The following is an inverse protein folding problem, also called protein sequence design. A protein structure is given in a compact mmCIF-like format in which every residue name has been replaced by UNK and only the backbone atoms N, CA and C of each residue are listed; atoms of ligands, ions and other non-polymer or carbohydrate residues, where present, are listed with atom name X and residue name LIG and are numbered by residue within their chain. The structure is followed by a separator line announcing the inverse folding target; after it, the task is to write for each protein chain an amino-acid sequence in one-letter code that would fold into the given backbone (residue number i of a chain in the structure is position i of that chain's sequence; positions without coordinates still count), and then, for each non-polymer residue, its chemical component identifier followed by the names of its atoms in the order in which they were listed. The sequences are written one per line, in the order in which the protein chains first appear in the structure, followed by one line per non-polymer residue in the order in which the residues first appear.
data_IF_999178519582
#
_entry.id   IF_999178519582
#
_cell.length_a   1.000
_cell.length_b   1.000
_cell.length_c   1.000
_cell.angle_alpha   90.00
_cell.angle_beta   90.00
_cell.angle_gamma   90.00
#
_symmetry.space_group_name_H-M   'P 1'
#
loop_
_entity.id
_entity.type
_entity.pdbx_description
1 polymer ?
#
# COMPACT_ATOMS: atom_id res chain seq x y z
N UNK A 1 -17.15 -33.94 -18.06
CA UNK A 1 -18.71 -34.20 -18.11
C UNK A 1 -19.46 -32.79 -17.80
N UNK A 2 -20.15 -32.90 -19.05
CA UNK A 2 -21.26 -31.71 -18.98
C UNK A 2 -21.88 -31.48 -18.12
N UNK A 3 -22.40 -32.37 -17.20
CA UNK A 3 -23.36 -32.55 -15.56
C UNK A 3 -22.64 -31.60 -14.44
N UNK A 4 -21.24 -31.97 -14.38
CA UNK A 4 -20.55 -31.51 -13.57
C UNK A 4 -20.40 -29.88 -13.57
N UNK A 5 -20.31 -29.87 -15.10
CA UNK A 5 -19.68 -28.17 -15.52
C UNK A 5 -21.08 -27.06 -15.30
N UNK A 6 -22.25 -27.79 -15.53
CA UNK A 6 -23.19 -27.82 -15.01
C UNK A 6 -23.82 -27.08 -13.47
N UNK A 7 -23.34 -28.07 -12.45
CA UNK A 7 -23.40 -28.22 -11.90
C UNK A 7 -22.28 -27.42 -10.83
N UNK A 8 -21.22 -26.96 -11.15
CA UNK A 8 -19.78 -25.83 -10.94
C UNK A 8 -20.82 -24.58 -11.15
N UNK A 9 -21.40 -24.44 -12.11
CA UNK A 9 -22.16 -23.02 -12.74
C UNK A 9 -23.11 -23.02 -11.60
N UNK A 10 -24.27 -23.79 -11.45
CA UNK A 10 -25.10 -23.63 -10.25
C UNK A 10 -24.73 -23.21 -9.27
N UNK A 11 -23.87 -24.10 -8.66
CA UNK A 11 -23.04 -23.82 -7.55
C UNK A 11 -23.06 -22.49 -7.39
N UNK A 12 -21.79 -21.91 -8.38
CA UNK A 12 -21.49 -20.20 -8.43
C UNK A 12 -22.38 -19.75 -8.40
N UNK A 13 -23.69 -19.84 -9.01
CA UNK A 13 -24.97 -18.78 -8.55
C UNK A 13 -25.52 -18.78 -7.32
N UNK A 14 -25.68 -19.85 -6.64
CA UNK A 14 -26.08 -20.20 -5.37
C UNK A 14 -25.27 -18.98 -4.14
N UNK A 15 -23.54 -19.75 -4.83
CA UNK A 15 -22.61 -18.91 -3.85
C UNK A 15 -22.64 -16.95 -4.14
N UNK A 16 -22.94 -16.64 -5.50
CA UNK A 16 -22.89 -15.68 -5.45
C UNK A 16 -24.31 -14.93 -4.70
N UNK A 17 -25.29 -15.42 -5.16
CA UNK A 17 -26.48 -15.31 -4.14
C UNK A 17 -26.59 -15.21 -2.41
N UNK A 18 -26.04 -16.25 -2.20
CA UNK A 18 -26.17 -16.82 -0.71
C UNK A 18 -25.27 -17.53 -0.44
N UNK A 19 -24.16 -16.79 -0.02
CA UNK A 19 -22.51 -17.52 0.03
C UNK A 19 -22.33 -18.57 1.19
N UNK A 20 -23.63 -17.61 2.47
CA UNK A 20 -23.97 -18.86 3.43
C UNK A 20 -24.22 -20.12 3.30
N UNK A 21 -25.55 -20.41 2.86
CA UNK A 21 -26.05 -21.11 1.95
C UNK A 21 -25.32 -22.14 1.49
N UNK A 22 -24.17 -21.56 0.43
CA UNK A 22 -23.02 -22.73 -0.30
C UNK A 22 -22.35 -23.16 0.39
N UNK A 23 -21.78 -21.88 1.54
CA UNK A 23 -20.63 -23.01 2.36
C UNK A 23 -21.23 -24.02 3.23
N UNK A 24 -22.66 -23.76 4.23
CA UNK A 24 -22.98 -24.56 4.73
C UNK A 24 -23.77 -26.07 4.12
N UNK A 25 -23.77 -25.93 3.06
CA UNK A 25 -24.14 -27.11 2.16
C UNK A 25 -22.93 -27.90 1.32
N UNK A 26 -22.35 -27.07 1.16
CA UNK A 26 -21.29 -27.83 -0.46
C UNK A 26 -20.60 -28.96 -0.04
N UNK A 27 -20.39 -29.55 1.76
CA UNK A 27 -19.59 -30.49 1.87
C UNK A 27 -21.47 -31.40 1.59
N UNK A 28 -22.05 -31.40 2.34
CA UNK A 28 -23.04 -32.61 1.96
C UNK A 28 -23.42 -32.82 0.25
N UNK A 29 -23.51 -31.62 -0.52
CA UNK A 29 -23.81 -32.07 -1.81
C UNK A 29 -22.52 -32.76 -2.97
N UNK A 30 -21.47 -32.56 -2.17
CA UNK A 30 -20.67 -32.88 -3.05
C UNK A 30 -19.64 -34.26 -2.28
N UNK A 31 -20.55 -34.87 -0.98
CA UNK A 31 -19.81 -36.20 -0.33
C UNK A 31 -19.80 -37.55 -1.55
N UNK A 32 -20.43 -37.64 -2.13
CA UNK A 32 -20.61 -38.59 -3.55
C UNK A 32 -20.08 -38.59 -4.78
N UNK A 33 -19.26 -37.15 -4.78
CA UNK A 33 -18.93 -36.91 -5.87
C UNK A 33 -17.11 -37.23 -6.22
N UNK A 34 -17.06 -37.67 -7.17
CA UNK A 34 -15.52 -37.85 -7.73
C UNK A 34 -14.70 -36.62 -6.78
N UNK A 35 -13.10 -37.26 -6.19
CA UNK A 35 -12.39 -36.02 -5.78
C UNK A 35 -12.03 -34.86 -6.40
N UNK A 36 -11.97 -35.40 -7.30
CA UNK A 36 -11.43 -33.98 -8.56
C UNK A 36 -12.59 -32.99 -8.69
N UNK A 37 -14.28 -33.12 -8.57
CA UNK A 37 -15.11 -32.62 -8.65
C UNK A 37 -15.28 -31.88 -7.47
N UNK A 38 -15.06 -32.71 -6.33
CA UNK A 38 -15.33 -32.16 -5.16
C UNK A 38 -14.40 -31.08 -5.11
N UNK A 39 -13.03 -30.90 -5.22
CA UNK A 39 -12.05 -30.12 -5.36
C UNK A 39 -12.90 -28.61 -5.90
N UNK A 40 -13.13 -28.80 -7.59
CA UNK A 40 -13.38 -28.02 -8.30
C UNK A 40 -14.81 -26.79 -7.27
N UNK A 41 -15.35 -27.80 -6.98
CA UNK A 41 -16.65 -27.04 -6.66
C UNK A 41 -16.26 -25.93 -5.15
N UNK A 42 -15.21 -26.50 -4.21
CA UNK A 42 -14.88 -25.97 -3.29
C UNK A 42 -14.08 -24.89 -3.33
N UNK A 43 -13.39 -24.95 -4.88
CA UNK A 43 -12.27 -23.43 -6.06
C UNK A 43 -13.45 -22.35 -6.07
N UNK A 44 -14.86 -22.68 -6.50
CA UNK A 44 -15.79 -21.66 -7.02
C UNK A 44 -15.86 -21.42 -5.24
N UNK A 45 -16.67 -22.05 -5.01
CA UNK A 45 -17.28 -21.00 -3.69
C UNK A 45 -16.19 -20.58 -3.12
N UNK A 46 -14.70 -21.12 -2.52
CA UNK A 46 -13.74 -19.88 -2.07
C UNK A 46 -13.56 -19.11 -2.82
N UNK A 47 -13.20 -18.97 -4.16
CA UNK A 47 -13.01 -18.10 -5.05
C UNK A 47 -14.25 -16.50 -4.83
N UNK A 48 -15.52 -17.21 -5.11
CA UNK A 48 -16.82 -16.32 -4.90
C UNK A 48 -16.20 -15.53 -3.67
N UNK A 49 -16.76 -16.22 -2.21
CA UNK A 49 -16.33 -16.01 -0.79
C UNK A 49 -15.20 -14.78 -0.65
N UNK A 50 -14.17 -15.30 -1.44
CA UNK A 50 -12.70 -14.38 -1.47
C UNK A 50 -12.87 -12.97 -2.29
N UNK A 51 -14.19 -13.24 -3.23
CA UNK A 51 -14.17 -11.40 -4.42
C UNK A 51 -15.19 -11.09 -3.36
N UNK A 52 -16.03 -11.72 -2.72
CA UNK A 52 -17.32 -10.78 -2.22
C UNK A 52 -17.08 -10.88 -0.95
N UNK A 53 -16.03 -10.05 0.06
CA UNK A 53 -15.59 -10.02 1.36
C UNK A 53 -16.49 -8.86 1.51
N UNK A 54 -16.17 -7.48 0.15
CA UNK A 54 -16.87 -6.38 0.85
C UNK A 54 -18.50 -6.53 1.09
N UNK A 55 -19.45 -7.15 0.36
CA UNK A 55 -20.85 -8.19 0.61
C UNK A 55 -20.58 -8.46 1.91
N UNK A 56 -19.81 -9.56 2.13
CA UNK A 56 -20.20 -10.88 2.98
C UNK A 56 -19.48 -10.84 4.17
N UNK A 57 -18.21 -9.94 4.28
CA UNK A 57 -17.26 -10.33 5.36
C UNK A 57 -16.13 -10.91 4.83
N UNK A 58 -15.73 -11.04 5.88
CA UNK A 58 -14.27 -12.47 6.02
C UNK A 58 -15.27 -13.65 6.74
N UNK A 59 -14.83 -14.89 6.06
CA UNK A 59 -15.70 -16.09 6.63
C UNK A 59 -14.35 -17.24 6.51
N UNK A 60 -14.16 -18.03 7.69
CA UNK A 60 -12.97 -19.17 8.01
C UNK A 60 -14.08 -19.85 7.17
N UNK A 61 -15.19 -20.34 6.51
CA UNK A 61 -15.31 -21.59 5.47
C UNK A 61 -14.93 -21.37 4.21
N UNK A 62 -14.46 -19.94 4.29
CA UNK A 62 -14.08 -19.86 2.42
C UNK A 62 -12.44 -20.49 2.87
N UNK A 63 -12.00 -19.52 3.69
CA UNK A 63 -10.39 -20.55 3.20
C UNK A 63 -10.32 -22.06 3.74
N UNK A 64 -11.76 -22.86 4.38
CA UNK A 64 -11.90 -24.04 4.26
C UNK A 64 -12.10 -24.66 3.11
N UNK A 65 -12.88 -24.01 1.98
CA UNK A 65 -12.94 -24.50 0.86
C UNK A 65 -11.90 -24.58 -0.19
N UNK A 66 -10.89 -23.27 -0.01
CA UNK A 66 -9.65 -23.44 -0.41
C UNK A 66 -8.91 -24.29 -0.32
N UNK A 67 -9.08 -24.82 0.94
CA UNK A 67 -8.13 -25.99 1.84
C UNK A 67 -8.27 -27.03 1.23
N UNK A 68 -9.79 -27.43 1.23
CA UNK A 68 -10.31 -28.76 0.15
C UNK A 68 -10.06 -28.45 -1.41
N UNK A 69 -9.63 -27.67 -1.81
CA UNK A 69 -9.38 -27.64 -3.56
C UNK A 69 -7.83 -27.77 -3.99
N UNK A 70 -6.80 -27.73 -2.59
CA UNK A 70 -5.69 -27.55 -2.80
C UNK A 70 -5.14 -29.30 -3.87
N UNK A 71 -4.04 -28.70 -4.54
CA UNK A 71 -3.63 -29.43 -5.74
C UNK A 71 -4.31 -29.29 -7.07
N UNK A 72 -5.27 -28.27 -7.05
CA UNK A 72 -6.01 -27.87 -8.63
C UNK A 72 -4.82 -26.73 -8.77
N UNK A 73 -4.69 -26.59 -10.40
CA UNK A 73 -3.72 -25.24 -10.82
C UNK A 73 -5.26 -24.69 -10.36
N UNK A 74 -4.51 -23.39 -9.25
CA UNK A 74 -5.20 -22.10 -9.41
C UNK A 74 -4.82 -21.34 -10.08
N UNK A 75 -5.54 -19.73 -10.85
CA UNK A 75 -4.95 -18.94 -11.60
C UNK A 75 -4.29 -17.78 -10.18
N UNK A 76 -3.13 -17.21 -11.26
CA UNK A 76 -2.91 -16.23 -10.17
C UNK A 76 -3.06 -15.21 -8.92
N UNK A 77 -4.55 -14.97 -9.26
CA UNK A 77 -5.48 -14.41 -8.99
C UNK A 77 -6.15 -14.68 -7.77
N UNK A 78 -6.53 -16.37 -7.88
CA UNK A 78 -7.29 -17.53 -7.35
C UNK A 78 -6.27 -17.61 -6.11
N UNK A 79 -4.67 -17.93 -6.46
CA UNK A 79 -3.83 -18.15 -5.27
C UNK A 79 -3.62 -16.89 -4.26
N UNK A 80 -3.85 -16.09 -5.16
CA UNK A 80 -3.60 -14.49 -3.87
C UNK A 80 -4.92 -14.64 -3.19
N UNK A 81 -5.81 -14.72 -3.26
CA UNK A 81 -6.93 -14.59 -2.88
C UNK A 81 -6.68 -15.82 -1.86
N UNK A 82 -6.74 -16.87 -2.20
CA UNK A 82 -6.22 -18.01 -1.21
C UNK A 82 -5.37 -17.71 -0.12
N UNK A 83 -3.91 -17.06 -0.13
CA UNK A 83 -3.10 -16.05 0.49
C UNK A 83 -3.64 -15.58 1.23
N UNK A 84 -4.38 -14.23 1.09
CA UNK A 84 -4.55 -13.36 1.95
C UNK A 84 -5.72 -13.80 2.66
N UNK A 85 -6.67 -14.92 2.17
CA UNK A 85 -7.45 -15.64 3.29
C UNK A 85 -6.91 -15.91 4.81
N UNK A 86 -5.74 -16.63 4.10
CA UNK A 86 -4.91 -17.83 5.10
C UNK A 86 -4.39 -16.59 5.94
N UNK A 87 -3.89 -15.85 5.66
CA UNK A 87 -3.04 -14.68 6.25
C UNK A 87 -4.31 -14.08 6.83
N UNK A 88 -5.09 -13.60 6.86
CA UNK A 88 -6.18 -13.42 7.86
C UNK A 88 -6.59 -14.05 9.20
N UNK A 89 -6.80 -15.19 8.75
CA UNK A 89 -7.36 -16.25 9.77
C UNK A 89 -5.49 -16.56 10.23
N UNK A 90 -4.33 -15.77 9.96
CA UNK A 90 -3.66 -17.13 10.74
C UNK A 90 -3.01 -18.48 10.52
N UNK A 91 -3.70 -19.26 9.63
CA UNK A 91 -3.50 -20.19 9.00
C UNK A 91 -2.38 -20.54 8.61
N UNK A 92 -1.33 -20.67 8.98
CA UNK A 92 0.09 -20.75 8.30
C UNK A 92 0.11 -21.88 7.45
N UNK A 93 -0.10 -22.99 7.86
CA UNK A 93 0.00 -24.04 6.81
C UNK A 93 -0.61 -23.50 5.83
N UNK A 94 -1.88 -23.11 5.36
CA UNK A 94 -2.77 -22.88 4.53
C UNK A 94 -2.39 -21.74 3.54
N UNK A 95 -1.26 -20.43 4.32
CA UNK A 95 -1.03 -19.90 3.46
C UNK A 95 0.46 -20.36 2.94
N UNK A 96 1.29 -21.06 3.24
CA UNK A 96 2.38 -22.28 2.80
C UNK A 96 1.73 -22.63 0.95
N UNK A 97 0.66 -23.17 1.35
CA UNK A 97 -0.14 -24.08 -0.06
C UNK A 97 -0.51 -23.25 -0.53
N UNK A 98 -1.40 -22.11 -0.40
CA UNK A 98 -1.57 -20.36 -1.17
C UNK A 98 -0.52 -20.42 -1.87
N UNK A 99 0.81 -19.98 -1.44
CA UNK A 99 1.99 -20.27 -1.79
C UNK A 99 2.68 -21.02 -3.25
N UNK A 100 2.14 -21.99 -2.70
CA UNK A 100 2.85 -23.38 -3.25
C UNK A 100 2.10 -23.64 -4.72
N UNK A 101 0.61 -22.99 -4.30
CA UNK A 101 -0.24 -22.84 -5.53
C UNK A 101 0.35 -21.93 -6.89
N UNK A 102 0.69 -21.01 -6.11
CA UNK A 102 1.11 -19.60 -7.47
C UNK A 102 2.39 -19.82 -8.59
N UNK A 103 2.20 -19.16 -9.21
CA UNK A 103 3.66 -19.44 -10.43
C UNK A 103 4.53 -18.96 -9.96
N UNK A 104 6.03 -19.53 -10.61
CA UNK A 104 7.49 -19.09 -9.90
C UNK A 104 7.33 -17.55 -10.71
N UNK A 105 6.91 -16.86 -10.89
CA UNK A 105 6.84 -15.67 -11.29
C UNK A 105 6.42 -14.67 -9.88
N UNK A 106 4.97 -15.15 -9.86
CA UNK A 106 4.84 -15.03 -7.90
C UNK A 106 5.02 -14.95 -6.81
N UNK A 107 5.63 -16.35 -6.68
CA UNK A 107 6.22 -16.85 -5.66
C UNK A 107 7.49 -16.33 -5.22
N UNK A 108 8.00 -15.50 -6.41
CA UNK A 108 9.72 -14.77 -6.29
C UNK A 108 9.56 -13.36 -5.54
N UNK A 109 8.67 -12.58 -6.08
CA UNK A 109 7.85 -11.41 -5.37
C UNK A 109 8.24 -11.40 -3.76
N UNK A 110 8.48 -9.92 -3.87
CA UNK A 110 8.86 -10.09 -2.20
C UNK A 110 8.24 -10.17 -1.66
N UNK A 111 7.07 -9.63 -1.98
CA UNK A 111 5.49 -9.87 -1.34
C UNK A 111 5.55 -11.11 -0.45
N UNK A 112 5.60 -12.15 -1.76
CA UNK A 112 4.84 -13.60 -1.21
C UNK A 112 6.19 -14.19 -0.16
N UNK A 113 7.46 -13.66 -0.85
CA UNK A 113 8.34 -14.49 0.15
C UNK A 113 8.51 -14.44 1.82
N UNK A 114 8.28 -12.94 1.54
CA UNK A 114 7.96 -12.66 3.04
C UNK A 114 7.02 -13.00 3.96
N UNK A 115 5.81 -13.48 3.10
CA UNK A 115 4.45 -14.20 3.71
C UNK A 115 4.95 -15.26 4.24
N UNK A 116 5.91 -16.35 2.94
CA UNK A 116 6.18 -17.72 3.52
C UNK A 116 7.51 -17.58 4.78
N UNK A 117 8.33 -16.57 4.59
CA UNK A 117 9.15 -16.41 5.49
C UNK A 117 8.03 -16.33 7.23
N UNK A 118 7.28 -15.42 7.20
CA UNK A 118 6.15 -15.00 8.40
C UNK A 118 5.54 -16.93 8.67
N UNK A 119 5.31 -17.53 7.35
CA UNK A 119 4.30 -18.91 7.91
C UNK A 119 5.27 -19.59 8.31
N UNK A 120 6.37 -19.78 7.57
CA UNK A 120 7.83 -20.81 8.04
C UNK A 120 8.06 -20.13 9.58
N UNK A 121 8.25 -19.43 9.68
CA UNK A 121 8.33 -18.78 11.19
C UNK A 121 7.48 -19.50 12.14
N UNK A 122 6.47 -19.08 11.73
CA UNK A 122 5.03 -20.00 12.70
C UNK A 122 4.85 -22.01 12.63
N UNK A 123 5.34 -22.77 11.88
CA UNK A 123 6.19 -23.40 12.53
C UNK A 123 6.92 -23.79 13.88
N UNK A 124 7.90 -23.03 14.20
CA UNK A 124 8.24 -23.34 15.37
C UNK A 124 9.25 -24.29 15.38
N UNK A 125 9.92 -25.42 14.31
CA UNK A 125 11.16 -26.09 14.33
C UNK A 125 12.01 -25.41 14.21
N UNK A 126 13.54 -25.99 14.05
CA UNK A 126 14.47 -25.45 14.07
C UNK A 126 15.00 -24.94 12.62
N UNK A 127 14.44 -25.69 11.55
CA UNK A 127 14.75 -25.64 10.48
C UNK A 127 13.79 -24.58 10.03
N UNK A 128 12.63 -24.48 9.89
CA UNK A 128 11.71 -23.56 9.48
C UNK A 128 12.16 -22.54 9.93
N UNK A 129 12.10 -22.11 10.75
CA UNK A 129 12.73 -20.76 11.54
C UNK A 129 13.97 -20.26 10.80
N UNK A 130 14.97 -21.21 10.47
CA UNK A 130 16.20 -21.37 10.09
C UNK A 130 15.69 -20.31 8.81
N UNK A 131 15.07 -21.19 7.55
CA UNK A 131 14.69 -20.91 6.55
C UNK A 131 14.16 -19.41 6.95
N UNK A 132 12.93 -19.46 7.61
CA UNK A 132 12.60 -17.98 7.39
C UNK A 132 13.40 -16.71 7.85
N UNK A 133 14.55 -17.18 8.63
CA UNK A 133 15.83 -16.05 8.65
C UNK A 133 16.44 -15.69 7.45
N UNK A 134 16.87 -16.30 6.70
CA UNK A 134 17.19 -16.38 5.57
C UNK A 134 16.48 -15.86 4.50
N UNK A 135 14.93 -15.87 4.28
CA UNK A 135 14.35 -15.34 3.35
C UNK A 135 14.54 -13.68 4.12
N UNK A 136 14.03 -13.12 5.17
CA UNK A 136 14.03 -12.69 6.43
C UNK A 136 15.49 -11.66 5.57
N UNK A 137 16.83 -12.12 5.95
CA UNK A 137 17.82 -11.25 5.39
C UNK A 137 17.97 -10.79 4.05
N UNK A 138 17.55 -11.99 2.97
CA UNK A 138 17.43 -11.64 1.72
C UNK A 138 16.82 -10.50 1.63
N UNK A 139 15.48 -10.10 1.96
CA UNK A 139 14.17 -9.18 1.98
C UNK A 139 14.82 -8.11 2.30
N UNK A 140 15.72 -8.07 3.23
CA UNK A 140 16.10 -7.02 4.07
C UNK A 140 17.36 -6.27 3.32
N UNK A 141 17.96 -6.77 2.43
CA UNK A 141 19.07 -6.42 1.56
C UNK A 141 19.06 -6.27 0.34
N UNK A 142 17.36 -6.70 -0.31
CA UNK A 142 16.90 -6.21 -1.65
C UNK A 142 16.26 -5.01 -2.11
N UNK A 143 16.38 -4.23 -0.51
CA UNK A 143 15.17 -2.90 -1.02
C UNK A 143 15.09 -2.36 0.29
N UNK A 144 13.81 -1.27 -0.22
CA UNK A 144 13.45 -0.45 0.99
C UNK A 144 12.05 -0.21 0.93
N UNK A 145 11.45 -1.14 -0.11
CA UNK A 145 10.01 -1.03 0.25
C UNK A 145 9.46 -1.61 1.43
N UNK A 146 7.63 -1.58 1.62
CA UNK A 146 7.03 -2.36 2.72
C UNK A 146 7.82 -3.34 3.56
N UNK A 147 7.65 -4.65 2.30
CA UNK A 147 8.12 -5.81 2.66
C UNK A 147 9.51 -5.82 3.07
N UNK A 148 10.43 -5.75 2.25
CA UNK A 148 12.10 -5.25 2.65
C UNK A 148 12.17 -4.45 4.06
N UNK A 149 11.43 -3.54 4.73
CA UNK A 149 11.34 -2.64 5.81
C UNK A 149 10.91 -3.80 6.93
N UNK A 150 9.83 -4.15 6.93
CA UNK A 150 9.23 -5.51 8.10
C UNK A 150 10.34 -7.04 7.85
N UNK A 151 11.58 -7.00 6.79
CA UNK A 151 11.80 -8.14 7.02
C UNK A 151 12.87 -7.49 8.00
N UNK A 152 13.73 -6.17 7.23
CA UNK A 152 14.60 -5.97 8.96
C UNK A 152 13.72 -5.81 10.03
N UNK A 153 13.31 -5.93 10.19
CA UNK A 153 12.79 -5.33 11.76
C UNK A 153 12.31 -7.03 12.44
N UNK A 154 12.03 -7.89 11.57
CA UNK A 154 12.05 -9.52 11.67
C UNK A 154 13.48 -10.01 12.08
N UNK A 155 14.59 -9.08 11.52
CA UNK A 155 16.15 -9.72 11.68
C UNK A 155 16.40 -9.15 12.25
N UNK A 156 15.73 -7.69 13.27
CA UNK A 156 16.20 -6.88 14.39
C UNK A 156 17.40 -5.53 13.86
N UNK A 157 17.48 -5.29 12.57
CA UNK A 157 17.45 -4.29 12.22
C UNK A 157 17.00 -3.28 11.92
N UNK A 158 17.57 -2.09 12.49
CA UNK A 158 16.78 -0.80 12.14
C UNK A 158 17.03 -0.43 11.12
N UNK A 159 15.82 0.32 10.32
CA UNK A 159 16.53 1.11 9.12
C UNK A 159 17.39 2.01 9.58
N UNK A 160 18.36 2.70 9.07
CA UNK A 160 19.10 3.78 9.77
C UNK A 160 19.45 4.27 8.54
N UNK A 161 19.24 5.51 9.00
CA UNK A 161 19.25 6.61 7.97
C UNK A 161 20.85 7.32 7.83
N UNK A 162 21.54 6.95 7.42
CA UNK A 162 22.47 7.82 6.14
C UNK A 162 21.49 7.60 5.00
N UNK A 163 20.36 8.18 5.40
CA UNK A 163 19.81 8.39 3.71
C UNK A 163 20.59 8.83 2.78
N UNK A 164 20.66 8.11 1.70
CA UNK A 164 21.50 8.17 0.69
C UNK A 164 21.53 9.38 -0.21
N UNK A 165 22.11 10.84 0.22
CA UNK A 165 22.08 11.99 -0.85
C UNK A 165 22.53 12.28 -1.19
N UNK A 166 23.55 11.58 -2.07
CA UNK A 166 24.24 11.28 -3.77
C UNK A 166 23.77 12.20 -4.25
N UNK A 167 25.09 13.74 -4.72
CA UNK A 167 24.31 14.81 -5.15
C UNK A 167 25.09 14.41 -6.79
N UNK A 168 24.02 14.94 -7.45
CA UNK A 168 24.48 14.59 -9.43
C UNK A 168 26.26 15.83 -9.39
N UNK A 169 26.85 14.86 -10.15
CA UNK A 169 28.00 15.96 -10.53
C UNK A 169 28.27 17.11 -11.22
N UNK A 170 29.13 17.61 -11.69
CA UNK A 170 28.87 18.88 -12.91
C UNK A 170 28.90 18.40 -14.02
N UNK A 171 29.34 17.14 -14.74
CA UNK A 171 29.14 16.74 -15.83
C UNK A 171 27.57 16.54 -16.04
N UNK A 172 27.11 15.74 -14.86
CA UNK A 172 25.80 15.19 -14.98
C UNK A 172 24.25 16.51 -15.20
N UNK A 173 24.85 17.65 -14.52
CA UNK A 173 24.16 18.44 -14.71
C UNK A 173 24.35 19.32 -16.02
N UNK A 174 25.29 19.25 -16.83
CA UNK A 174 25.63 19.93 -18.71
C UNK A 174 25.16 18.97 -19.03
N UNK A 175 25.23 17.62 -18.75
CA UNK A 175 24.14 16.72 -19.61
C UNK A 175 22.75 16.42 -19.48
N UNK A 176 22.37 17.06 -18.35
CA UNK A 176 20.82 17.72 -18.29
C UNK A 176 21.03 18.84 -19.07
N UNK A 177 21.88 19.96 -19.15
CA UNK A 177 21.13 21.17 -19.99
C UNK A 177 21.27 20.93 -21.50
N UNK A 178 22.18 20.16 -21.98
CA UNK A 178 22.03 19.68 -23.26
C UNK A 178 21.16 18.70 -23.73
N UNK A 179 20.81 17.57 -23.19
CA UNK A 179 19.41 17.02 -23.43
C UNK A 179 18.18 17.71 -23.84
N UNK A 180 17.85 17.53 -24.83
CA UNK A 180 16.53 18.31 -25.97
C UNK A 180 15.18 17.78 -25.30
N UNK A 181 15.12 16.65 -24.21
CA UNK A 181 13.25 16.17 -23.82
C UNK A 181 13.81 16.86 -22.39
N UNK A 182 14.74 16.86 -21.90
CA UNK A 182 14.33 17.68 -20.18
C UNK A 182 14.88 19.05 -20.58
N UNK A 183 15.22 19.42 -21.68
CA UNK A 183 15.12 21.10 -21.83
C UNK A 183 13.82 21.63 -22.38
N UNK A 184 13.02 20.49 -23.65
CA UNK A 184 11.47 21.22 -23.27
C UNK A 184 10.60 20.56 -22.21
N UNK A 185 10.95 19.33 -21.56
CA UNK A 185 9.96 20.04 -20.46
C UNK A 185 9.93 20.80 -19.43
N UNK A 186 11.52 21.06 -19.37
CA UNK A 186 11.61 22.77 -18.41
C UNK A 186 11.00 23.71 -19.12
N UNK A 187 11.22 23.91 -20.03
CA UNK A 187 10.62 25.43 -21.11
C UNK A 187 9.31 25.16 -21.09
N UNK A 188 8.29 23.83 -21.23
CA UNK A 188 6.69 23.85 -21.19
C UNK A 188 6.49 24.10 -19.99
N UNK A 189 7.14 23.59 -18.62
CA UNK A 189 7.30 24.15 -17.05
C UNK A 189 6.93 26.12 -17.39
N UNK A 190 8.25 26.21 -17.45
CA UNK A 190 8.35 27.68 -17.55
C UNK A 190 7.52 28.77 -18.41
N UNK A 191 6.67 28.55 -19.40
CA UNK A 191 5.12 28.90 -19.95
C UNK A 191 4.16 28.19 -19.43
N UNK A 192 3.81 27.87 -18.25
CA UNK A 192 2.49 27.09 -17.25
C UNK A 192 2.15 26.52 -19.13
N UNK A 193 2.46 25.86 -19.70
CA UNK A 193 2.19 24.73 -20.47
C UNK A 193 1.33 23.44 -20.15
N UNK A 194 -0.12 23.33 -20.58
CA UNK A 194 -1.18 22.16 -19.77
C UNK A 194 0.22 21.02 -19.58
N UNK A 195 -0.06 20.87 -18.67
CA UNK A 195 0.67 19.71 -17.87
C UNK A 195 0.42 18.19 -18.76
N UNK A 196 -0.44 18.19 -19.59
CA UNK A 196 -0.56 16.98 -20.36
C UNK A 196 1.16 16.85 -20.82
N UNK A 197 0.83 18.14 -21.40
CA UNK A 197 2.72 17.89 -22.29
C UNK A 197 3.66 18.26 -21.60
N UNK A 198 3.71 18.83 -20.64
CA UNK A 198 5.04 18.85 -19.92
C UNK A 198 5.42 17.68 -18.79
N UNK A 199 4.06 16.83 -18.30
CA UNK A 199 4.31 15.35 -17.93
C UNK A 199 4.68 14.42 -19.01
N UNK A 200 4.42 14.85 -20.15
CA UNK A 200 4.50 13.48 -21.17
C UNK A 200 6.29 13.95 -22.23
N UNK A 201 6.65 14.52 -21.76
CA UNK A 201 7.59 14.99 -22.42
C UNK A 201 9.04 14.42 -20.97
N UNK A 202 8.81 15.00 -19.68
CA UNK A 202 9.44 15.10 -18.73
C UNK A 202 9.63 12.92 -18.61
N UNK A 203 8.22 12.30 -18.30
CA UNK A 203 8.14 10.75 -18.40
C UNK A 203 8.72 10.39 -19.70
N UNK A 204 8.64 10.74 -20.46
CA UNK A 204 9.74 10.39 -21.25
C UNK A 204 11.29 10.24 -21.68
N UNK A 205 11.53 11.59 -21.00
CA UNK A 205 13.11 12.06 -20.39
C UNK A 205 13.97 11.00 -19.77
N UNK A 206 12.98 11.15 -18.29
CA UNK A 206 13.27 10.13 -17.22
C UNK A 206 13.60 8.43 -18.06
N UNK A 207 12.74 7.64 -18.99
CA UNK A 207 12.56 6.56 -19.24
C UNK A 207 13.18 6.34 -19.94
N UNK A 208 13.90 7.29 -20.89
CA UNK A 208 14.97 7.15 -21.84
C UNK A 208 16.73 7.33 -20.99
N UNK A 209 16.87 8.11 -19.52
CA UNK A 209 17.74 7.97 -18.89
C UNK A 209 17.52 6.83 -17.90
N UNK A 210 16.62 6.13 -17.39
CA UNK A 210 16.18 5.23 -16.83
C UNK A 210 16.86 3.69 -17.98
N UNK A 211 16.13 3.98 -18.92
CA UNK A 211 16.65 2.32 -19.77
C UNK A 211 18.31 2.49 -20.01
N UNK A 212 18.93 3.35 -20.06
CA UNK A 212 20.58 3.87 -20.38
C UNK A 212 21.16 3.41 -18.93
N UNK A 213 20.53 3.10 -17.77
CA UNK A 213 21.09 3.01 -16.55
C UNK A 213 22.00 4.15 -15.72
N UNK A 214 21.06 5.63 -16.35
CA UNK A 214 21.89 6.46 -15.75
C UNK A 214 21.41 7.75 -14.90
N UNK A 215 21.76 7.06 -13.58
CA UNK A 215 21.75 7.61 -12.70
C UNK A 215 22.10 9.20 -12.17
N UNK A 216 23.18 9.21 -12.40
CA UNK A 216 23.63 10.90 -12.82
C UNK A 216 23.04 11.67 -13.30
N UNK A 217 21.93 11.68 -14.65
CA UNK A 217 21.52 12.30 -14.88
C UNK A 217 20.06 12.29 -14.63
N UNK A 218 19.10 11.08 -13.82
CA UNK A 218 17.91 11.36 -13.19
C UNK A 218 18.09 12.13 -12.07
N UNK A 219 18.96 11.49 -11.44
CA UNK A 219 19.52 12.71 -9.99
C UNK A 219 19.64 14.03 -10.24
N UNK A 220 20.39 14.62 -11.61
CA UNK A 220 20.43 16.12 -12.05
C UNK A 220 19.28 16.31 -12.35
N UNK A 221 18.32 15.53 -13.06
CA UNK A 221 16.68 16.35 -13.51
C UNK A 221 15.91 16.40 -11.78
N UNK A 222 15.96 15.27 -11.22
CA UNK A 222 15.53 15.43 -10.07
C UNK A 222 15.74 16.64 -8.72
N UNK A 223 17.24 16.78 -9.22
CA UNK A 223 17.46 17.90 -8.15
C UNK A 223 16.71 19.19 -8.13
N UNK A 224 17.13 19.58 -9.78
CA UNK A 224 16.41 20.70 -10.72
C UNK A 224 14.92 21.30 -10.73
N UNK A 225 14.63 19.97 -11.01
CA UNK A 225 13.03 19.99 -10.83
C UNK A 225 12.70 20.06 -9.00
N UNK A 226 13.16 19.49 -8.33
CA UNK A 226 13.55 19.96 -6.57
C UNK A 226 13.69 21.85 -6.43
N UNK A 227 14.46 22.22 -7.10
CA UNK A 227 15.06 23.27 -6.74
C UNK A 227 13.90 24.17 -7.28
N UNK A 228 12.92 23.97 -8.38
CA UNK A 228 12.29 24.67 -8.64
C UNK A 228 10.13 24.72 -8.39
N UNK A 229 10.57 23.58 -7.10
CA UNK A 229 9.65 23.55 -6.82
C UNK A 229 8.47 22.65 -7.51
N UNK A 230 9.40 21.58 -8.25
CA UNK A 230 8.25 20.52 -8.90
C UNK A 230 8.68 19.23 -8.57
N UNK A 231 8.00 19.20 -7.38
CA UNK A 231 8.37 17.94 -6.80
C UNK A 231 8.24 16.77 -7.04
N UNK A 232 6.82 16.94 -8.01
CA UNK A 232 6.13 15.23 -7.93
C UNK A 232 7.00 14.91 -9.16
N UNK A 233 7.67 15.87 -10.08
CA UNK A 233 8.84 14.88 -11.04
C UNK A 233 9.81 15.16 -10.52
N UNK A 234 10.94 15.81 -9.60
CA UNK A 234 11.22 15.46 -8.43
C UNK A 234 11.42 13.98 -7.98
N UNK A 235 10.29 13.87 -7.38
CA UNK A 235 10.55 12.25 -6.83
C UNK A 235 10.03 11.24 -8.21
N UNK A 236 9.45 11.65 -8.93
CA UNK A 236 9.23 10.52 -10.11
C UNK A 236 10.75 10.22 -10.99
N UNK A 237 11.21 11.47 -10.94
CA UNK A 237 13.03 10.50 -11.29
C UNK A 237 14.22 10.16 -10.10
N UNK A 238 13.85 10.42 -9.20
CA UNK A 238 14.71 10.05 -8.07
C UNK A 238 14.08 8.83 -7.78
N UNK A 239 12.92 8.18 -7.63
CA UNK A 239 12.29 6.94 -7.70
C UNK A 239 12.53 5.77 -8.57
N UNK A 240 13.28 6.27 -9.70
CA UNK A 240 14.30 5.52 -11.22
C UNK A 240 15.51 5.45 -11.11
N UNK A 241 16.25 5.60 -9.80
CA UNK A 241 17.62 5.99 -9.44
C UNK A 241 18.23 4.31 -9.26
N UNK A 242 18.81 3.39 -9.49
CA UNK A 242 19.38 2.16 -9.54
C UNK A 242 20.42 2.13 -8.37
N UNK A 243 21.60 2.67 -8.49
CA UNK A 243 22.62 2.46 -7.38
C UNK A 243 22.66 3.87 -7.02
N UNK A 244 22.67 4.82 -7.63
CA UNK A 244 22.83 5.93 -6.85
C UNK A 244 21.79 6.78 -6.44
N UNK A 245 21.28 7.07 -5.25
CA UNK A 245 19.81 7.86 -4.65
C UNK A 245 20.38 8.73 -3.99
N UNK A 246 19.26 9.71 -3.67
CA UNK A 246 19.36 11.18 -3.27
C UNK A 246 17.42 10.74 -2.64
N UNK A 247 17.31 10.80 -1.40
CA UNK A 247 16.45 10.58 -0.47
C UNK A 247 15.55 11.95 -0.20
N UNK A 248 16.24 13.17 -0.11
CA UNK A 248 15.64 14.50 -0.22
C UNK A 248 14.96 14.58 -1.16
N UNK A 249 15.57 14.35 -2.44
CA UNK A 249 14.53 14.36 -3.80
C UNK A 249 13.38 13.38 -3.84
N UNK A 250 13.40 12.25 -3.68
CA UNK A 250 12.52 11.37 -3.94
C UNK A 250 11.21 11.35 -2.52
N UNK A 251 12.06 11.76 -1.17
CA UNK A 251 11.14 11.75 -0.36
C UNK A 251 11.17 13.67 0.19
N UNK A 252 10.69 14.15 -0.93
CA UNK A 252 11.13 16.29 -0.28
C UNK A 252 10.05 16.20 0.48
N UNK A 253 10.58 17.20 1.40
CA UNK A 253 9.61 17.99 2.85
C UNK A 253 9.69 19.41 2.48
N UNK A 254 8.61 19.66 1.35
CA UNK A 254 7.98 20.92 1.09
C UNK A 254 7.24 21.90 1.94
N UNK A 255 6.72 23.00 2.37
CA UNK A 255 5.76 23.35 3.48
C UNK A 255 6.54 22.44 4.89
N UNK A 256 7.89 22.55 5.32
CA UNK A 256 8.04 21.87 6.17
C UNK A 256 7.63 21.94 8.12
N UNK A 257 7.84 23.63 8.51
CA UNK A 257 7.74 24.63 9.28
C UNK A 257 5.92 24.23 9.61
N UNK A 258 4.59 24.31 8.30
CA UNK A 258 3.86 24.39 8.18
C UNK A 258 3.62 22.99 8.65
N UNK A 259 3.79 21.91 7.82
CA UNK A 259 3.03 20.25 8.29
C UNK A 259 3.51 19.54 9.53
N UNK A 260 5.23 20.26 10.29
CA UNK A 260 5.36 20.23 11.63
C UNK A 260 4.16 20.77 12.55
N UNK A 261 4.12 22.27 12.09
CA UNK A 261 3.17 22.92 13.32
C UNK A 261 2.10 22.25 13.71
N UNK A 262 1.24 22.09 12.43
CA UNK A 262 -0.20 21.62 12.04
C UNK A 262 -0.80 20.31 12.73
N UNK A 263 1.01 19.04 12.46
CA UNK A 263 1.11 17.69 12.31
C UNK A 263 0.68 17.55 14.15
N UNK A 264 1.63 18.41 14.78
CA UNK A 264 1.67 18.44 16.41
C UNK A 264 0.54 18.95 17.16
N UNK A 265 -0.05 20.20 16.41
CA UNK A 265 -0.82 20.64 17.25
C UNK A 265 -2.48 19.82 17.01
N UNK A 266 -2.33 18.68 16.31
CA UNK A 266 -3.24 17.68 16.74
C UNK A 266 -3.17 16.04 17.27
N UNK A 267 -1.66 15.99 17.42
CA UNK A 267 -1.03 15.23 17.87
C UNK A 267 -1.10 13.78 16.71
N UNK A 268 -0.74 14.06 15.85
CA UNK A 268 -0.50 13.51 14.76
C UNK A 268 1.52 13.53 14.49
N UNK A 269 1.75 12.30 14.02
CA UNK A 269 3.07 12.32 13.93
C UNK A 269 3.66 12.41 12.46
N UNK A 270 4.44 13.95 12.49
CA UNK A 270 4.87 14.54 11.27
C UNK A 270 4.57 13.76 9.87
N UNK A 271 5.76 12.90 10.52
CA UNK A 271 6.32 11.69 9.37
C UNK A 271 5.58 11.00 8.82
N UNK A 272 4.22 10.71 9.74
CA UNK A 272 2.95 9.95 9.01
C UNK A 272 2.50 10.87 8.00
N UNK A 273 2.40 12.30 8.33
CA UNK A 273 1.51 13.18 7.68
C UNK A 273 2.09 13.28 6.27
N UNK A 274 3.49 13.66 6.43
CA UNK A 274 4.42 13.19 5.37
C UNK A 274 3.70 12.52 3.73
N UNK A 275 3.60 10.95 4.93
CA UNK A 275 3.77 9.67 3.84
C UNK A 275 2.67 10.07 3.65
N UNK A 276 1.69 10.16 4.32
CA UNK A 276 0.16 10.27 3.45
C UNK A 276 0.21 11.51 2.25
N UNK A 277 0.78 12.77 2.43
CA UNK A 277 0.59 13.51 1.63
C UNK A 277 1.43 13.46 0.47
N UNK A 278 2.35 12.47 -0.06
CA UNK A 278 3.34 12.19 -0.71
C UNK A 278 2.53 10.94 -1.71
N UNK A 279 1.76 10.14 -1.01
CA UNK A 279 0.67 9.47 -1.36
C UNK A 279 -0.47 9.85 -2.51
N UNK A 280 -0.62 11.24 -1.77
CA UNK A 280 -2.12 11.96 -1.89
C UNK A 280 -2.06 12.77 -3.41
N UNK A 281 -1.04 13.27 -3.65
CA UNK A 281 -0.57 14.50 -4.53
C UNK A 281 1.02 14.61 -4.70
N UNK A 282 1.96 13.96 -4.36
CA UNK A 282 3.10 14.02 -4.65
C UNK A 282 3.48 15.57 -4.41
N UNK A 283 2.83 16.19 -3.74
CA UNK A 283 3.24 17.69 -3.56
C UNK A 283 2.62 18.82 -3.99
N UNK A 284 1.70 18.38 -5.07
CA UNK A 284 0.92 19.53 -6.21
C UNK A 284 -0.05 19.85 -5.39
N UNK A 285 0.31 20.79 -5.02
CA UNK A 285 -0.86 22.33 -4.23
C UNK A 285 -2.53 22.06 -5.26
N UNK A 286 -2.47 22.28 -6.36
CA UNK A 286 -3.41 21.98 -7.47
C UNK A 286 -3.85 20.96 -7.46
N UNK A 287 -3.94 19.95 -7.35
CA UNK A 287 -3.89 18.64 -7.62
C UNK A 287 -5.82 18.36 -7.27
N UNK A 288 -6.29 18.05 -8.41
CA UNK A 288 -7.78 17.52 -8.08
C UNK A 288 -7.70 16.00 -8.86
N UNK A 289 -8.12 15.54 -7.93
CA UNK A 289 -9.45 14.28 -8.38
C UNK A 289 -10.10 14.10 -8.62
N UNK A 290 -10.84 13.29 -10.42
CA UNK A 290 -11.48 13.19 -10.83
C UNK A 290 -12.79 13.12 -9.98
N UNK A 291 -13.11 12.68 -8.59
CA UNK A 291 -13.98 12.77 -7.94
C UNK A 291 -13.93 13.92 -7.12
N UNK A 292 -13.13 14.81 -7.23
CA UNK A 292 -12.94 16.19 -6.56
C UNK A 292 -12.52 16.31 -5.16
N UNK A 293 -11.82 15.38 -5.09
CA UNK A 293 -10.55 15.54 -3.94
C UNK A 293 -9.30 16.62 -4.47
N UNK A 294 -9.29 17.93 -3.59
CA UNK A 294 -8.51 18.47 -3.63
C UNK A 294 -6.98 18.92 -2.67
N UNK A 295 -6.07 19.14 -3.75
CA UNK A 295 -5.21 20.07 -2.44
C UNK A 295 -3.71 18.89 -1.94
N UNK A 296 -2.98 19.28 -1.44
CA UNK A 296 -1.78 18.62 -1.18
C UNK A 296 -2.13 17.01 -0.38
N UNK A 297 -3.50 16.89 0.23
CA UNK A 297 -4.34 15.94 0.67
C UNK A 297 -5.09 15.47 0.67
N UNK A 298 -5.24 16.15 -0.61
CA UNK A 298 -6.97 15.18 -1.61
C UNK A 298 -7.87 15.30 -0.97
N UNK A 299 -8.51 16.54 0.18
CA UNK A 299 -9.45 16.21 0.76
C UNK A 299 -10.41 16.66 0.15
N UNK A 300 -11.75 16.05 0.54
CA UNK A 300 -13.10 15.90 -0.46
C UNK A 300 -13.67 16.80 0.20
N UNK A 301 -14.66 17.82 -1.00
CA UNK A 301 -15.11 18.93 -0.40
C UNK A 301 -16.04 18.63 1.10
N UNK A 302 -16.65 17.67 0.66
CA UNK A 302 -18.06 17.61 2.19
C UNK A 302 -16.87 16.88 3.02
N UNK A 303 -15.33 16.23 3.13
CA UNK A 303 -14.83 16.24 4.10
C UNK A 303 -14.65 17.54 4.67
N UNK A 304 -14.05 18.42 4.05
CA UNK A 304 -13.17 20.11 3.90
C UNK A 304 -14.80 20.81 5.17
N UNK A 305 -15.68 20.40 4.54
CA UNK A 305 -17.12 21.00 5.38
C UNK A 305 -16.70 20.59 6.98
N UNK A 306 -17.08 19.10 6.95
CA UNK A 306 -16.99 18.28 8.29
C UNK A 306 -15.56 18.90 8.70
N UNK A 307 -14.53 19.14 8.58
CA UNK A 307 -14.00 19.50 9.60
C UNK A 307 -13.67 21.14 9.64
N UNK A 308 -14.03 22.07 8.41
CA UNK A 308 -14.47 23.49 8.94
C UNK A 308 -15.59 23.36 10.34
N UNK A 309 -16.84 22.79 10.19
CA UNK A 309 -17.72 22.70 11.37
C UNK A 309 -17.32 22.30 12.60
N UNK A 310 -16.41 20.86 12.28
CA UNK A 310 -15.84 20.58 13.87
C UNK A 310 -14.85 21.69 14.30
N UNK A 311 -13.95 22.74 13.59
CA UNK A 311 -12.86 23.71 13.90
C UNK A 311 -13.85 24.76 14.12
N UNK A 312 -14.88 24.91 14.20
CA UNK A 312 -16.05 26.11 14.39
C UNK A 312 -16.05 27.01 13.61
N UNK A 313 -15.14 26.81 12.33
CA UNK A 313 -15.01 27.93 11.06
C UNK A 313 -15.97 27.41 9.72
N UNK A 314 -16.27 28.45 8.94
CA UNK A 314 -16.99 28.80 7.64
C UNK A 314 -15.94 28.00 6.29
N UNK A 315 -16.59 27.29 6.01
CA UNK A 315 -16.62 26.35 5.07
C UNK A 315 -16.01 27.43 3.86
N UNK A 316 -14.70 27.55 3.35
CA UNK A 316 -14.69 28.22 2.01
C UNK A 316 -14.27 27.07 0.54
N UNK A 317 -14.40 27.22 -0.07
CA UNK A 317 -14.18 26.01 -1.80
C UNK A 317 -12.11 26.24 -1.93
N UNK A 318 -11.71 27.82 -1.44
CA UNK A 318 -10.60 28.05 -1.91
C UNK A 318 -9.55 27.09 -0.59
N UNK A 319 -10.02 26.79 0.51
CA UNK A 319 -9.31 25.90 1.46
C UNK A 319 -8.68 24.25 0.64
N UNK A 320 -9.11 24.19 -0.29
CA UNK A 320 -8.99 22.49 -0.63
C UNK A 320 -7.66 23.01 -1.65
N UNK A 321 -7.21 24.45 -2.67
CA UNK A 321 -6.07 24.71 -3.03
C UNK A 321 -5.82 25.87 -1.92
N UNK A 322 -5.56 26.57 -0.87
CA UNK A 322 -4.75 27.16 -0.28
C UNK A 322 -3.85 26.06 0.62
N UNK A 323 -2.24 26.02 -0.08
CA UNK A 323 -1.81 25.01 0.98
C UNK A 323 -1.66 25.26 2.56
N UNK A 324 -1.45 26.17 2.85
CA UNK A 324 -1.90 26.34 5.07
C UNK A 324 -3.24 25.55 4.90
N UNK A 325 -4.29 26.12 4.60
CA UNK A 325 -5.41 25.51 4.95
C UNK A 325 -5.94 24.26 4.61
N UNK A 326 -5.22 23.46 3.33
CA UNK A 326 -5.45 22.05 3.47
C UNK A 326 -4.17 21.60 4.11
N UNK A 327 -3.13 21.73 4.63
CA UNK A 327 -2.58 20.96 5.59
C UNK A 327 -3.28 20.74 6.91
N UNK A 328 -3.42 22.02 7.08
CA UNK A 328 -4.44 21.98 8.08
C UNK A 328 -5.61 21.34 8.60
N UNK A 329 -6.22 20.77 7.77
CA UNK A 329 -7.94 20.65 7.52
C UNK A 329 -7.18 18.58 7.39
N UNK A 330 -6.06 18.59 6.36
CA UNK A 330 -5.92 17.19 6.60
C UNK A 330 -5.63 16.51 7.82
N UNK A 331 -4.48 17.76 8.39
CA UNK A 331 -3.77 16.45 9.56
C UNK A 331 -4.95 16.95 10.54
N UNK A 332 -5.94 17.40 10.74
CA UNK A 332 -6.77 17.14 11.98
C UNK A 332 -8.47 16.44 10.90
N UNK A 333 -8.63 16.01 10.41
CA UNK A 333 -8.83 15.15 9.69
C UNK A 333 -8.52 13.69 9.97
N UNK A 334 -7.06 13.49 9.74
CA UNK A 334 -6.57 12.39 9.97
C UNK A 334 -6.09 11.78 11.42
N UNK A 335 -6.30 13.04 12.44
CA UNK A 335 -6.53 12.67 13.80
C UNK A 335 -8.23 12.69 14.14
N UNK A 336 -8.40 13.31 14.13
CA UNK A 336 -10.20 12.80 13.72
C UNK A 336 -10.48 11.39 13.88
N UNK A 337 -9.98 10.58 12.27
CA UNK A 337 -9.83 9.41 12.21
C UNK A 337 -9.32 8.51 13.00
N UNK A 338 -7.81 8.88 13.50
CA UNK A 338 -7.06 8.03 14.35
C UNK A 338 -8.33 7.71 15.45
N UNK A 339 -8.45 8.95 16.17
CA UNK A 339 -9.02 8.97 17.27
C UNK A 339 -10.36 7.86 17.24
N UNK A 340 -11.49 8.27 16.16
CA UNK A 340 -12.41 7.38 15.94
C UNK A 340 -12.26 5.79 15.76
N UNK A 341 -10.87 5.52 15.38
CA UNK A 341 -10.67 4.01 14.95
C UNK A 341 -9.90 3.33 16.01
N UNK A 342 -9.68 3.46 17.25
CA UNK A 342 -9.00 2.99 18.38
C UNK A 342 -7.61 3.70 18.67
N UNK A 343 -7.35 4.72 17.93
CA UNK A 343 -5.63 5.69 17.80
C UNK A 343 -5.08 4.57 16.99
N UNK A 344 -5.13 3.71 16.25
CA UNK A 344 -4.72 2.84 15.09
C UNK A 344 -4.20 3.71 13.81
N UNK A 345 -2.91 3.77 13.70
CA UNK A 345 -2.45 4.21 12.52
C UNK A 345 -2.34 4.19 11.33
N UNK A 346 -2.77 2.27 11.26
CA UNK A 346 -3.20 1.40 10.09
C UNK A 346 -4.42 1.85 9.89
N UNK A 347 -5.28 1.43 10.68
CA UNK A 347 -6.88 1.84 10.49
C UNK A 347 -7.29 3.56 9.81
N UNK A 348 -6.58 4.44 10.64
CA UNK A 348 -6.67 5.83 10.23
C UNK A 348 -6.28 6.20 8.94
N UNK A 349 -5.30 5.20 7.96
CA UNK A 349 -4.67 5.42 7.00
C UNK A 349 -5.40 4.87 6.05
N UNK A 350 -5.77 3.36 6.01
CA UNK A 350 -7.02 2.96 5.49
C UNK A 350 -8.20 3.55 5.39
N UNK A 351 -8.73 4.11 6.60
CA UNK A 351 -9.95 5.21 6.96
C UNK A 351 -9.70 6.55 6.14
N UNK A 352 -8.91 6.65 5.94
CA UNK A 352 -8.39 8.04 4.87
C UNK A 352 -8.80 7.89 3.50
N UNK A 353 -8.42 6.72 2.98
CA UNK A 353 -8.56 6.45 1.55
C UNK A 353 -9.91 5.61 1.31
N UNK A 354 -10.48 5.12 2.01
CA UNK A 354 -11.79 3.87 1.73
C UNK A 354 -12.64 4.33 2.78
N UNK A 355 -12.44 5.48 3.76
CA UNK A 355 -13.93 6.07 4.64
C UNK A 355 -13.23 4.74 5.94
N UNK A 356 -13.84 5.75 7.51
CA UNK A 356 -13.66 5.30 8.69
C UNK A 356 -14.30 4.17 8.50
N UNK A 357 -15.69 4.23 7.66
CA UNK A 357 -16.26 2.78 8.37
C UNK A 357 -16.18 1.53 7.14
N UNK A 358 -15.62 1.54 6.27
CA UNK A 358 -14.95 0.38 5.44
C UNK A 358 -13.84 0.12 6.22
N UNK A 359 -13.05 0.69 6.71
CA UNK A 359 -11.93 0.61 7.66
C UNK A 359 -12.25 0.16 9.21
N UNK A 360 -13.36 0.25 9.55
CA UNK A 360 -13.98 -0.57 10.56
C UNK A 360 -14.38 -1.54 10.41
N UNK A 361 -15.27 -2.09 9.31
CA UNK A 361 -15.90 -3.41 8.96
C UNK A 361 -14.89 -4.32 8.67
N UNK A 362 -13.42 -3.85 8.34
CA UNK A 362 -12.21 -4.90 8.01
C UNK A 362 -11.61 -5.16 9.45
N UNK A 363 -11.69 -5.03 10.33
CA UNK A 363 -10.92 -5.17 11.52
C UNK A 363 -11.37 -6.74 12.03
N UNK A 364 -10.50 -7.10 12.73
CA UNK A 364 -11.11 -8.27 12.89
C UNK A 364 -12.23 -8.54 13.73
N UNK A 365 -13.11 -9.89 14.33
CA UNK A 365 -14.70 -10.31 14.88
C UNK A 365 -14.03 -10.88 16.36
N UNK A 366 -13.00 -11.58 15.96
CA UNK A 366 -12.67 -12.80 17.14
C UNK A 366 -11.25 -12.58 18.27
N UNK A 367 -10.65 -12.17 17.33
CA UNK A 367 -9.07 -11.87 17.75
C UNK A 367 -8.54 -10.67 17.45
N UNK A 368 -7.75 -10.13 18.24
CA UNK A 368 -6.39 -9.12 17.85
C UNK A 368 -5.57 -9.53 16.34
N UNK A 369 -5.46 -8.88 15.22
CA UNK A 369 -3.90 -9.18 14.08
C UNK A 369 -3.28 -8.32 14.48
N UNK A 370 -2.13 -9.06 14.03
CA UNK A 370 -0.60 -7.98 13.26
C UNK A 370 -1.15 -7.00 12.22
N UNK A 371 -0.95 -5.62 12.03
CA UNK A 371 -1.01 -4.84 11.55
C UNK A 371 -0.94 -4.99 10.16
N UNK A 372 0.30 -5.94 9.63
CA UNK A 372 0.73 -6.54 8.55
C UNK A 372 -0.19 -7.68 8.23
N UNK A 373 -1.03 -8.17 8.99
CA UNK A 373 -1.95 -9.37 8.32
C UNK A 373 -3.21 -8.87 8.31
N UNK A 374 -3.62 -7.76 8.91
CA UNK A 374 -4.74 -6.84 8.28
C UNK A 374 -4.35 -6.19 7.17
N UNK A 375 -3.14 -5.01 6.75
CA UNK A 375 -3.06 -4.31 5.58
C UNK A 375 -2.91 -5.81 4.31
N UNK A 376 -2.51 -6.63 4.69
CA UNK A 376 -2.41 -7.76 3.33
C UNK A 376 -3.46 -8.47 3.12
N UNK A 377 -5.10 -8.39 3.95
CA UNK A 377 -6.04 -8.75 4.01
C UNK A 377 -7.08 -7.90 3.67
N UNK A 378 -6.86 -6.15 3.64
CA UNK A 378 -7.61 -4.82 3.18
C UNK A 378 -8.32 -5.45 1.34
N UNK A 379 -9.82 -5.99 1.69
CA UNK A 379 -10.15 -6.50 0.15
C UNK A 379 -10.18 -5.43 -1.10
N UNK A 380 -9.70 -4.51 -0.96
CA UNK A 380 -9.83 -3.21 -1.66
C UNK A 380 -8.18 -2.90 -2.17
N UNK A 381 -7.70 -3.22 -3.02
CA UNK A 381 -6.61 -3.55 -3.78
C UNK A 381 -5.51 -1.98 -3.22
N UNK A 382 -6.30 -0.83 -4.13
CA UNK A 382 -5.79 0.75 -3.79
C UNK A 382 -5.57 0.83 -1.88
N UNK A 383 -6.44 0.48 -1.69
CA UNK A 383 -6.06 0.80 -0.02
C UNK A 383 -5.54 -0.41 0.67
N UNK A 384 -5.23 -1.55 0.24
CA UNK A 384 -3.92 -2.22 0.36
C UNK A 384 -2.67 -1.59 0.58
N UNK A 385 -2.58 -1.16 -1.15
CA UNK A 385 -1.40 -0.77 -1.44
C UNK A 385 -1.13 0.95 -1.07
N UNK A 386 -2.49 1.34 -0.81
CA UNK A 386 -2.29 3.43 -0.45
C UNK A 386 -1.28 2.65 1.61
N UNK A 387 -1.70 2.09 2.40
CA UNK A 387 -1.62 1.46 3.29
C UNK A 387 0.01 0.97 3.35
N UNK A 388 0.28 0.49 2.75
CA UNK A 388 2.09 -0.40 2.41
C UNK A 388 2.75 0.83 2.34
N UNK A 389 2.21 1.92 1.22
CA UNK A 389 3.11 3.18 0.53
C UNK A 389 3.11 4.00 1.48
N UNK A 390 1.85 4.33 2.38
CA UNK A 390 2.40 5.69 3.56
C UNK A 390 3.02 5.09 4.83
N UNK A 391 2.45 3.54 5.05
CA UNK A 391 3.58 3.67 6.16
C UNK A 391 5.10 3.00 6.20
N UNK A 392 5.48 2.61 4.39
CA UNK A 392 6.83 2.84 4.35
C UNK A 392 7.40 4.04 3.89
N UNK A 393 6.28 4.99 3.19
CA UNK A 393 7.05 6.30 2.92
C UNK A 393 7.10 7.19 4.92
N UNK A 394 6.29 7.51 5.39
CA UNK A 394 6.21 7.65 6.95
C UNK A 394 7.54 6.68 7.67
N UNK A 395 8.21 5.93 7.45
CA UNK A 395 9.54 5.34 7.49
C UNK A 395 10.41 6.29 7.10
N UNK A 396 10.40 6.27 6.20
CA UNK A 396 11.84 6.97 5.46
C UNK A 396 11.45 8.44 6.05
N UNK A 397 10.18 9.15 5.69
CA UNK A 397 10.09 10.71 6.69
C UNK A 397 10.63 10.51 7.84
N UNK A 398 10.53 9.53 8.62
CA UNK A 398 11.01 9.65 10.13
C UNK A 398 12.66 9.81 10.30
N UNK A 399 13.06 9.10 9.37
CA UNK A 399 14.70 9.83 9.17
C UNK A 399 15.04 11.08 8.53
N UNK A 400 14.33 11.48 7.83
CA UNK A 400 14.49 12.88 7.14
C UNK A 400 14.00 13.41 8.02
N UNK A 401 13.20 13.61 8.51
CA UNK A 401 12.86 14.74 10.05
C UNK A 401 13.80 14.18 11.06
N UNK A 402 14.77 13.95 11.10
CA UNK A 402 15.34 13.93 12.13
C UNK A 402 15.25 12.77 13.83
N UNK A 403 14.13 11.76 13.09
CA UNK A 403 13.49 10.87 14.50
C UNK A 403 14.72 9.70 14.27
N UNK A 404 15.70 9.81 14.29
CA UNK A 404 16.49 8.44 14.40
C UNK A 404 16.54 7.01 13.67
N UNK A 405 17.16 6.13 14.11
CA UNK A 405 16.76 4.86 13.29
C UNK A 405 15.45 4.46 13.58
N UNK A 406 14.91 3.94 12.25
CA UNK A 406 13.29 3.45 12.05
C UNK A 406 13.18 1.88 12.18
N UNK A 407 11.78 1.77 12.78
CA UNK A 407 11.56 0.15 12.60
C UNK A 407 9.95 0.54 11.97
N UNK A 408 9.53 -0.08 11.56
CA UNK A 408 8.15 0.46 10.44
C UNK A 408 7.11 -0.33 11.23
N UNK A 409 7.28 -1.70 11.61
CA UNK A 409 6.25 -2.04 12.97
C UNK A 409 6.16 -1.00 14.07
N UNK A 410 7.24 -0.27 14.34
CA UNK A 410 6.45 0.68 15.48
C UNK A 410 5.61 1.63 14.89
N UNK A 411 4.97 1.72 13.82
CA UNK A 411 4.16 2.83 13.72
C UNK A 411 2.84 1.30 12.97
N UNK A 412 2.99 0.51 13.07
CA UNK A 412 2.29 -0.29 12.91
C UNK A 412 1.81 -1.50 14.00
N UNK A 413 0.61 -0.99 14.55
CA UNK A 413 0.58 -1.50 16.05
C UNK A 413 -0.62 -2.23 15.86
N UNK A 414 -1.06 -2.98 16.61
CA UNK A 414 -1.77 -4.42 16.45
C UNK A 414 -2.76 -3.95 16.28
N UNK A 415 -4.07 -4.41 15.21
CA UNK A 415 -5.45 -4.39 15.00
C UNK A 415 -6.38 -4.51 16.06
N UNK A 416 -6.92 -4.04 16.76
CA UNK A 416 -8.01 -4.41 17.93
C UNK A 416 -9.16 -5.12 16.94
N UNK A 417 -9.57 -6.07 17.96
CA UNK A 417 -10.77 -6.61 17.70
C UNK A 417 -11.88 -5.46 17.30
N UNK A 418 -12.76 -5.27 16.29
CA UNK A 418 -14.20 -4.88 15.93
C UNK A 418 -15.10 -4.55 17.56
N UNK A 419 -15.12 -3.45 17.88
CA UNK A 419 -16.05 -3.08 18.69
C UNK A 419 -17.43 -3.53 18.50
N UNK A 420 -18.35 -4.10 19.27
CA UNK A 420 -19.24 -4.81 18.56
C UNK A 420 -20.17 -3.70 19.50
N UNK A 421 -21.14 -2.39 18.74
CA UNK A 421 -21.84 -1.64 19.21
C UNK A 421 -22.98 -2.24 19.55
#
# INVERSE_FOLDING_TARGET
DADYAYLIYALGRVADSDLSNALANIQRVTQDMPAPVQKYLNRTVGYIGGTTVMKNGFNRDVLNAFDQSYGLPFTPEEAEIYARQAIRFGSWESVIRAIDSMTMTQRQEDRWQYWLARASEQRGDKGSKKAAEEIYKRLAMSGEDYHNLLAKDRIGQRYNASAPQEQPSVSDQTRLNQDIHFRRAFALRNIDAPAVYTTREWNWAVRQAYLKHDDGLLLAAAKRASDMGWYDRAIYAADRTEKKHNYTYRYATPHQATVVSHSRNVGIDPAWAYGLMRQESRFVSAARSHVGAGGLMQIMPNTAKLVAKQMGETYNPAALTDTNTNIRYGTFYLSMIQNQLSSNPVLATAGYNAGPNRAKRWQPDYQSLSADQYTESIPLSETRDYVKNVMTNATHYGILLGQGPQIIESRMPTIPMRSIQ
#
